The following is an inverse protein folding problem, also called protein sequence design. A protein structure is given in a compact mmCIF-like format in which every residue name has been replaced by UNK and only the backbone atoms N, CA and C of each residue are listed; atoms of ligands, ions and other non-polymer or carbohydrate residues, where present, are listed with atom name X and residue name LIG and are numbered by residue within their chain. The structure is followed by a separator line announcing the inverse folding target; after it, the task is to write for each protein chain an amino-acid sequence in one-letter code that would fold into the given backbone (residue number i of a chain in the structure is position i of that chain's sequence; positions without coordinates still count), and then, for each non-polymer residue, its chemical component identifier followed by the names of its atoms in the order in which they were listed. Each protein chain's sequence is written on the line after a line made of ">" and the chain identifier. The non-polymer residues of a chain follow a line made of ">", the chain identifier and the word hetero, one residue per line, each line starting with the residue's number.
data_IF_344872461656
#
_entry.id   IF_344872461656
#
_cell.length_a   1.000
_cell.length_b   1.000
_cell.length_c   1.000
_cell.angle_alpha   90.00
_cell.angle_beta   90.00
_cell.angle_gamma   90.00
#
_symmetry.space_group_name_H-M   'P 1'
#
loop_
_entity.id
_entity.type
_entity.pdbx_description
1 polymer ?
#
# COMPACT_ATOMS: atom_id res chain seq x y z
N UNK A 1 -10.33 21.46 34.55
CA UNK A 1 -9.17 21.42 33.30
C UNK A 1 -10.37 21.18 31.85
N UNK A 2 -10.68 22.70 31.09
CA UNK A 2 -10.97 22.72 29.93
C UNK A 2 -10.33 22.33 28.80
N UNK A 3 -10.64 21.14 28.07
CA UNK A 3 -9.74 20.77 26.72
C UNK A 3 -9.68 21.96 26.08
N UNK A 4 -8.34 22.33 25.64
CA UNK A 4 -8.16 23.79 24.51
C UNK A 4 -9.37 23.44 23.22
N UNK A 5 -9.82 24.44 23.02
CA UNK A 5 -10.46 24.00 21.34
C UNK A 5 -9.60 23.98 20.53
N UNK A 6 -9.50 23.49 19.33
CA UNK A 6 -8.57 23.38 18.39
C UNK A 6 -8.66 23.94 17.32
N UNK A 7 -8.32 25.19 17.22
CA UNK A 7 -8.56 26.66 16.33
C UNK A 7 -8.61 26.26 14.65
N UNK A 8 -9.73 25.97 14.27
CA UNK A 8 -10.06 25.71 13.16
C UNK A 8 -9.00 25.84 11.98
N UNK A 9 -8.25 26.86 12.11
CA UNK A 9 -6.83 27.04 10.94
C UNK A 9 -6.36 25.73 11.40
N UNK A 10 -6.50 25.30 12.32
CA UNK A 10 -4.94 24.03 13.01
C UNK A 10 -5.48 22.81 11.75
N UNK A 11 -7.10 22.87 11.87
CA UNK A 11 -7.87 21.87 11.21
C UNK A 11 -7.85 21.94 9.65
N UNK A 12 -8.30 23.20 9.19
CA UNK A 12 -7.86 23.59 7.72
C UNK A 12 -6.09 23.08 7.01
N UNK A 13 -5.09 23.71 8.02
CA UNK A 13 -4.01 23.59 7.41
C UNK A 13 -3.38 21.64 7.47
N UNK A 14 -4.14 20.81 8.55
CA UNK A 14 -3.97 19.22 8.73
C UNK A 14 -4.49 18.67 7.19
N UNK A 15 -5.97 19.45 6.92
CA UNK A 15 -6.36 19.11 5.62
C UNK A 15 -6.00 19.06 4.44
N UNK A 16 -5.27 20.52 4.56
CA UNK A 16 -4.48 20.75 3.60
C UNK A 16 -3.25 20.16 3.09
N UNK A 17 -2.43 19.49 3.92
CA UNK A 17 -1.36 18.87 3.97
C UNK A 17 -1.91 17.79 3.48
N UNK A 18 -2.64 16.73 3.93
CA UNK A 18 -2.71 15.25 3.52
C UNK A 18 -3.26 15.38 2.26
N UNK A 19 -4.15 16.38 1.51
CA UNK A 19 -4.73 16.72 -0.02
C UNK A 19 -3.02 16.48 -0.83
N UNK A 20 -2.11 17.63 -0.08
CA UNK A 20 -0.52 17.72 -0.83
C UNK A 20 0.08 16.72 -0.86
N UNK A 21 -0.20 15.80 0.29
CA UNK A 21 0.43 14.56 0.01
C UNK A 21 0.10 13.18 -0.67
N UNK A 22 -1.10 13.13 -0.84
CA UNK A 22 -2.17 12.56 -1.64
C UNK A 22 -1.78 12.93 -3.00
N UNK A 23 -1.68 14.00 -3.54
CA UNK A 23 -1.37 14.70 -4.81
C UNK A 23 0.11 13.94 -5.44
N UNK A 24 1.34 14.42 -4.16
CA UNK A 24 2.57 13.90 -4.88
C UNK A 24 2.59 12.03 -4.84
N UNK A 25 2.00 11.55 -4.17
CA UNK A 25 1.62 9.81 -4.08
C UNK A 25 1.26 9.71 -5.29
N UNK A 26 -0.18 10.30 -5.80
CA UNK A 26 -0.59 9.97 -7.27
C UNK A 26 0.09 10.33 -8.09
N UNK A 27 1.33 11.36 -8.12
CA UNK A 27 2.14 11.96 -9.28
C UNK A 27 3.38 10.53 -8.83
N UNK A 28 3.68 9.95 -7.93
CA UNK A 28 4.34 8.21 -8.03
C UNK A 28 3.93 7.84 -8.77
N UNK A 29 2.55 7.08 -8.46
CA UNK A 29 1.84 6.50 -9.09
C UNK A 29 1.92 6.93 -10.56
N UNK A 30 1.40 8.07 -10.82
CA UNK A 30 1.55 7.93 -12.61
C UNK A 30 2.43 8.08 -13.28
N UNK A 31 3.86 8.54 -12.73
CA UNK A 31 5.16 8.59 -13.33
C UNK A 31 5.48 6.82 -13.66
N UNK A 32 5.37 5.69 -12.70
CA UNK A 32 5.80 4.61 -12.74
C UNK A 32 4.90 3.58 -13.22
N UNK A 33 3.80 3.96 -13.27
CA UNK A 33 2.63 3.63 -14.32
C UNK A 33 2.78 3.88 -15.65
N UNK A 34 2.66 5.52 -15.60
CA UNK A 34 3.29 5.72 -16.94
C UNK A 34 4.53 5.06 -17.74
N UNK A 35 5.25 4.85 -17.04
CA UNK A 35 6.94 4.05 -17.26
C UNK A 35 6.30 2.75 -17.85
N UNK A 36 5.47 2.05 -17.23
CA UNK A 36 4.97 0.99 -17.57
C UNK A 36 4.58 0.57 -18.77
N UNK A 37 3.48 1.63 -19.06
CA UNK A 37 2.62 1.50 -20.48
C UNK A 37 3.76 2.30 -21.28
N UNK A 38 4.58 2.64 -21.22
CA UNK A 38 5.63 3.08 -22.40
C UNK A 38 6.27 2.09 -22.55
N UNK A 39 6.34 1.20 -21.99
CA UNK A 39 7.42 0.13 -21.92
C UNK A 39 6.15 -1.17 -22.26
N UNK A 40 5.74 -1.02 -22.40
CA UNK A 40 4.28 -2.10 -23.22
C UNK A 40 4.33 -2.97 -21.83
N UNK A 41 4.63 -2.82 -20.91
CA UNK A 41 4.43 -3.94 -19.72
C UNK A 41 3.24 -3.39 -18.94
N UNK A 42 1.88 -2.84 -19.56
CA UNK A 42 1.26 -2.42 -19.03
C UNK A 42 0.18 -3.57 -17.77
N UNK A 43 0.75 -4.98 -17.44
CA UNK A 43 0.49 -5.96 -16.73
C UNK A 43 0.65 -5.39 -15.29
N UNK A 44 2.18 -4.96 -15.36
CA UNK A 44 2.92 -4.56 -14.25
C UNK A 44 2.41 -3.13 -13.54
N UNK A 45 0.99 -2.11 -13.88
CA UNK A 45 0.73 -1.69 -13.19
C UNK A 45 -0.51 -2.03 -12.12
N UNK A 46 -0.59 -3.30 -11.85
CA UNK A 46 -1.33 -4.06 -11.31
C UNK A 46 -0.93 -4.84 -10.01
N UNK A 47 0.52 -4.83 -10.30
CA UNK A 47 1.19 -4.74 -9.08
C UNK A 47 0.73 -4.17 -7.82
N UNK A 48 0.71 -4.80 -6.47
CA UNK A 48 -0.30 -4.26 -5.32
C UNK A 48 1.23 -2.76 -4.75
N UNK A 49 1.93 -2.90 -4.78
CA UNK A 49 2.93 -1.56 -4.52
C UNK A 49 2.55 -0.62 -5.43
N UNK A 50 2.37 -0.25 -6.70
CA UNK A 50 2.01 0.36 -7.75
C UNK A 50 0.76 0.90 -7.30
N UNK A 51 -0.45 0.04 -7.12
CA UNK A 51 -1.56 -0.40 -6.71
C UNK A 51 -1.85 0.95 -4.96
N UNK A 52 -0.88 0.12 -4.45
CA UNK A 52 -0.82 0.75 -3.13
C UNK A 52 -0.30 2.39 -3.02
N UNK A 53 0.21 3.33 -3.81
CA UNK A 53 0.47 4.25 -3.94
C UNK A 53 -0.68 5.35 -4.60
N UNK A 54 -1.39 4.59 -5.50
CA UNK A 54 -2.82 4.89 -5.81
C UNK A 54 -3.65 5.54 -4.72
N UNK A 55 -4.02 4.37 -4.05
CA UNK A 55 -4.74 4.37 -2.98
C UNK A 55 -4.05 5.06 -1.90
N UNK A 56 -3.10 6.04 -1.32
CA UNK A 56 -2.53 6.55 -0.43
C UNK A 56 -2.63 7.56 -1.34
N UNK A 57 -2.66 7.87 -2.57
CA UNK A 57 -2.97 9.55 -3.30
C UNK A 57 -4.35 9.33 -2.92
N UNK A 58 -5.18 8.90 -3.79
CA UNK A 58 -6.58 8.89 -3.26
C UNK A 58 -7.26 9.17 -2.63
N UNK A 59 -6.63 8.37 -1.18
CA UNK A 59 -6.87 8.43 0.19
C UNK A 59 -6.97 9.67 0.70
N UNK A 60 -6.13 10.01 0.74
CA UNK A 60 -4.88 11.70 0.99
C UNK A 60 -5.95 12.73 0.08
N UNK A 61 -6.40 12.74 -1.08
CA UNK A 61 -6.77 14.15 -1.31
C UNK A 61 -8.61 13.67 -1.08
N UNK A 62 -9.13 12.72 -1.11
CA UNK A 62 -10.50 11.94 -0.39
C UNK A 62 -10.70 12.18 1.35
N UNK A 63 -9.64 12.54 1.87
CA UNK A 63 -9.62 12.75 3.12
C UNK A 63 -10.02 10.97 3.97
N UNK A 64 -9.54 10.26 3.19
CA UNK A 64 -10.38 9.29 3.35
C UNK A 64 -9.06 8.41 4.31
N UNK A 65 -8.71 8.37 5.75
CA UNK A 65 -7.40 7.79 5.96
C UNK A 65 -7.54 5.94 6.51
N UNK A 66 -8.45 5.11 6.12
CA UNK A 66 -8.71 4.00 6.04
C UNK A 66 -8.57 3.72 4.82
N UNK A 67 -8.76 4.32 3.67
CA UNK A 67 -7.78 4.29 2.29
C UNK A 67 -6.22 4.50 2.11
N UNK A 68 -6.18 5.05 2.86
CA UNK A 68 -3.98 5.61 3.09
C UNK A 68 -4.03 4.16 3.83
N UNK A 69 -4.67 4.01 4.94
CA UNK A 69 -3.94 2.66 6.08
C UNK A 69 -4.39 1.38 4.98
N UNK A 70 -5.08 1.21 3.78
CA UNK A 70 -5.06 -0.18 3.06
C UNK A 70 -3.65 0.11 2.24
N UNK A 71 -3.21 1.13 1.64
CA UNK A 71 -2.09 1.50 1.14
C UNK A 71 -1.06 1.38 1.52
N UNK A 72 -0.58 1.90 2.97
CA UNK A 72 0.10 1.45 3.74
C UNK A 72 0.68 0.50 4.17
N UNK A 73 -0.03 -0.28 4.41
CA UNK A 73 -0.53 -1.63 4.93
C UNK A 73 0.56 -3.08 3.60
N UNK A 74 -0.39 -2.33 2.12
CA UNK A 74 0.46 -3.25 1.06
C UNK A 74 1.83 -2.88 1.17
N UNK A 75 2.37 -1.49 0.80
CA UNK A 75 3.62 -0.75 1.60
C UNK A 75 4.38 -1.89 2.16
N UNK A 76 3.97 -1.37 3.11
CA UNK A 76 4.87 -2.48 4.29
C UNK A 76 5.08 -3.77 4.02
N UNK A 77 3.76 -4.47 3.23
CA UNK A 77 4.05 -5.88 3.22
C UNK A 77 5.00 -6.08 1.75
N UNK A 78 4.70 -4.86 0.81
CA UNK A 78 5.23 -5.16 -0.02
C UNK A 78 6.73 -4.76 -0.27
N UNK A 79 7.20 -3.93 0.07
CA UNK A 79 8.28 -3.29 0.08
C UNK A 79 9.72 -3.95 0.61
N UNK A 80 9.61 -4.89 1.63
CA UNK A 80 10.19 -6.37 1.73
C UNK A 80 10.61 -6.84 0.71
N UNK A 81 9.20 -7.09 -0.42
CA UNK A 81 9.21 -8.36 -1.07
C UNK A 81 9.58 -7.76 -2.09
N UNK A 82 9.89 -6.06 -2.92
CA UNK A 82 10.44 -5.54 -3.73
C UNK A 82 11.98 -5.48 -3.40
N UNK A 83 12.38 -5.20 -2.24
CA UNK A 83 14.15 -4.89 -1.85
C UNK A 83 14.31 -6.42 -2.12
N UNK A 84 13.29 -7.48 -2.12
CA UNK A 84 14.57 -9.26 -2.27
C UNK A 84 14.25 -9.33 -3.88
N UNK A 85 13.31 -8.72 -4.41
CA UNK A 85 13.38 -8.76 -5.83
C UNK A 85 14.28 -7.83 -6.36
N UNK A 86 14.91 -6.76 -5.98
CA UNK A 86 15.72 -5.84 -6.77
C UNK A 86 16.97 -6.37 -6.12
N UNK A 87 17.16 -7.37 -4.57
CA UNK A 87 18.75 -7.72 -4.77
C UNK A 87 18.80 -9.01 -5.35
N UNK A 88 17.87 -9.75 -6.07
CA UNK A 88 17.87 -11.16 -6.51
C UNK A 88 18.32 -10.39 -8.21
N UNK A 89 18.55 -8.97 -8.44
CA UNK A 89 19.01 -8.93 -10.01
C UNK A 89 17.52 -8.25 -10.49
N UNK A 90 16.43 -8.25 -9.97
CA UNK A 90 15.24 -7.20 -10.12
C UNK A 90 15.80 -5.94 -10.57
N UNK A 91 14.83 -5.22 -11.94
CA UNK A 91 14.92 -3.60 -12.05
C UNK A 91 15.22 -2.80 -11.69
N UNK A 92 16.09 -1.93 -10.92
CA UNK A 92 15.68 -0.26 -9.68
C UNK A 92 15.45 0.59 -10.79
N UNK A 93 14.44 1.30 -10.58
CA UNK A 93 14.06 2.46 -10.95
C UNK A 93 13.51 3.56 -10.11
N UNK A 94 13.99 5.12 -10.19
CA UNK A 94 13.90 5.62 -8.87
C UNK A 94 12.49 6.19 -8.60
N UNK A 95 11.76 5.79 -10.13
CA UNK A 95 10.12 5.87 -10.00
C UNK A 95 9.26 4.34 -8.73
N UNK A 96 10.46 3.43 -9.15
CA UNK A 96 9.87 2.08 -8.24
C UNK A 96 10.40 2.62 -6.68
N UNK A 97 11.23 3.41 -6.32
CA UNK A 97 11.83 4.06 -5.42
C UNK A 97 10.88 5.09 -4.35
N UNK A 98 10.40 5.83 -5.73
CA UNK A 98 9.49 6.56 -4.77
C UNK A 98 8.18 6.35 -5.11
N UNK A 99 7.54 4.89 -5.71
CA UNK A 99 5.98 4.30 -5.20
C UNK A 99 6.18 3.48 -4.07
N UNK A 100 7.46 2.79 -3.84
CA UNK A 100 7.78 1.80 -2.38
C UNK A 100 7.70 2.99 -1.48
N UNK A 101 9.01 3.37 -0.83
CA UNK A 101 9.16 4.42 0.37
C UNK A 101 8.60 5.80 -0.01
N UNK A 102 8.41 6.66 -0.84
CA UNK A 102 8.02 8.05 -1.11
C UNK A 102 6.49 7.49 -0.47
N UNK A 103 5.86 6.84 -1.20
CA UNK A 103 4.16 6.55 -1.01
C UNK A 103 3.85 6.29 0.41
N UNK A 104 5.00 5.25 0.73
CA UNK A 104 4.97 5.01 2.30
C UNK A 104 5.13 5.67 3.42
N UNK A 105 6.11 6.53 2.88
CA UNK A 105 6.28 7.63 3.59
C UNK A 105 5.00 9.32 4.04
N UNK A 106 5.09 9.15 2.88
CA UNK A 106 3.64 10.29 2.82
C UNK A 106 2.15 9.59 3.50
N UNK A 107 2.38 8.49 3.11
CA UNK A 107 0.61 7.45 3.68
C UNK A 107 0.96 7.32 5.21
N UNK A 108 2.36 6.98 5.94
CA UNK A 108 2.40 7.31 7.46
C UNK A 108 2.24 9.14 7.64
N UNK A 109 2.76 9.36 7.35
CA UNK A 109 2.44 11.21 7.26
C UNK A 109 0.77 11.50 7.54
N UNK A 110 0.09 11.11 6.35
CA UNK A 110 -1.29 11.37 6.54
C UNK A 110 -1.96 10.68 8.04
N UNK A 111 -1.24 9.01 8.30
CA UNK A 111 -2.40 8.61 9.44
C UNK A 111 -1.41 8.79 10.86
N UNK A 112 -0.35 9.47 10.71
CA UNK A 112 0.61 10.26 12.23
C UNK A 112 -1.11 11.37 12.20
N UNK A 113 -1.79 11.94 11.64
CA UNK A 113 -1.97 13.16 11.73
C UNK A 113 -3.82 12.82 12.05
N UNK A 114 -4.13 11.44 10.90
CA UNK A 114 -5.71 11.18 11.68
C UNK A 114 -5.91 9.96 12.16
N UNK A 115 -4.98 9.34 12.73
CA UNK A 115 -5.19 8.50 13.66
C UNK A 115 -5.25 6.73 12.17
N UNK A 116 -4.92 5.45 12.66
CA UNK A 116 -4.69 4.36 11.90
C UNK A 116 -6.24 3.76 12.11
N UNK A 117 -7.33 3.74 11.16
CA UNK A 117 -8.49 3.15 11.58
C UNK A 117 -8.57 2.32 11.54
N UNK A 118 -10.00 1.71 12.86
CA UNK A 118 -10.06 -0.53 12.87
C UNK A 118 -10.32 -0.82 11.87
N UNK A 119 -10.12 -2.20 12.25
CA UNK A 119 -10.27 -3.30 10.99
C UNK A 119 -10.03 -2.92 9.41
N UNK A 120 -9.15 -2.20 9.05
CA UNK A 120 -8.07 -1.95 8.06
C UNK A 120 -7.49 -2.77 7.78
N UNK A 121 -6.82 -3.68 8.65
CA UNK A 121 -6.27 -4.82 8.05
C UNK A 121 -6.65 -5.45 7.21
N UNK A 122 -8.20 -6.01 7.75
CA UNK A 122 -9.54 -6.82 7.24
C UNK A 122 -9.45 -6.35 5.91
N UNK A 123 -9.77 -5.04 5.44
CA UNK A 123 -10.42 -4.38 4.28
C UNK A 123 -8.92 -4.52 3.29
N UNK A 124 -7.66 -3.92 3.64
CA UNK A 124 -6.33 -4.28 3.20
C UNK A 124 -6.23 -5.91 2.69
N UNK A 125 -6.82 -7.04 3.70
CA UNK A 125 -6.86 -8.09 2.82
C UNK A 125 -7.66 -8.59 2.00
N UNK A 126 -8.90 -8.03 2.00
CA UNK A 126 -9.97 -8.49 1.41
C UNK A 126 -9.53 -7.87 0.15
N UNK A 127 -9.57 -7.03 -0.02
CA UNK A 127 -9.17 -5.97 -1.34
C UNK A 127 -7.60 -6.70 -2.25
N UNK A 128 -6.56 -7.30 -1.29
CA UNK A 128 -5.57 -7.72 -1.72
C UNK A 128 -5.93 -8.86 -2.45
N UNK A 129 -7.29 -9.88 -1.79
CA UNK A 129 -7.38 -11.16 -2.39
C UNK A 129 -8.25 -10.81 -3.67
N UNK A 130 -9.07 -9.83 -3.66
CA UNK A 130 -9.53 -9.34 -4.61
C UNK A 130 -8.47 -8.94 -6.46
N UNK A 131 -7.64 -8.04 -5.71
CA UNK A 131 -6.59 -7.87 -6.68
C UNK A 131 -5.55 -9.18 -7.36
N UNK A 132 -5.32 -10.10 -6.26
CA UNK A 132 -4.53 -11.30 -7.04
C UNK A 132 -5.89 -12.05 -8.06
N UNK A 133 -6.98 -11.92 -7.62
CA UNK A 133 -8.02 -12.79 -8.75
C UNK A 133 -7.68 -11.92 -10.01
N UNK A 134 -8.16 -10.34 -9.56
CA UNK A 134 -8.00 -9.64 -11.28
C UNK A 134 -6.69 -9.80 -11.42
N UNK A 135 -5.65 -10.28 -10.84
CA UNK A 135 -4.12 -10.13 -11.68
C UNK A 135 -4.47 -11.09 -12.58
N UNK A 136 -5.13 -12.06 -11.98
CA UNK A 136 -5.31 -13.97 -12.76
C UNK A 136 -5.91 -13.71 -13.64
N UNK A 137 -7.59 -12.77 -13.25
CA UNK A 137 -7.96 -12.58 -14.68
C UNK A 137 -7.50 -12.21 -15.94
N UNK A 138 -7.28 -10.97 -15.33
CA UNK A 138 -6.67 -9.88 -16.35
C UNK A 138 -5.08 -9.79 -17.01
N UNK A 139 -4.49 -10.61 -16.35
CA UNK A 139 -3.16 -10.43 -16.89
C UNK A 139 -2.80 -11.48 -17.68
N UNK A 140 -1.53 -11.70 -18.39
CA UNK A 140 -0.93 -12.76 -19.08
C UNK A 140 0.15 -13.77 -18.04
N UNK A 141 -0.29 -15.36 -17.71
CA UNK A 141 0.97 -16.00 -16.77
C UNK A 141 2.24 -15.49 -17.23
N UNK A 142 2.79 -15.26 -18.26
CA UNK A 142 4.35 -15.15 -18.63
C UNK A 142 4.58 -13.43 -17.67
N UNK A 143 3.62 -12.57 -17.12
CA UNK A 143 3.95 -11.62 -16.54
C UNK A 143 3.80 -11.84 -15.23
N UNK A 144 3.19 -12.76 -14.51
CA UNK A 144 3.16 -13.08 -13.43
C UNK A 144 3.27 -12.08 -12.22
N UNK A 145 2.39 -10.91 -12.55
CA UNK A 145 1.82 -10.05 -11.74
C UNK A 145 0.93 -10.63 -10.22
N UNK A 146 1.77 -9.76 -9.29
CA UNK A 146 1.47 -10.20 -7.63
C UNK A 146 1.73 -12.12 -7.45
N UNK A 147 2.75 -12.75 -8.54
CA UNK A 147 3.06 -13.95 -8.16
C UNK A 147 1.93 -14.72 -7.97
N UNK A 148 1.20 -14.83 -8.85
CA UNK A 148 -0.35 -15.26 -9.01
C UNK A 148 -0.54 -16.96 -9.93
N UNK A 149 0.52 -16.51 -10.55
CA UNK A 149 1.11 -18.29 -11.79
C UNK A 149 1.94 -18.51 -11.23
N UNK A 150 3.00 -17.97 -10.86
CA UNK A 150 4.17 -19.25 -10.65
C UNK A 150 4.84 -18.39 -9.42
N UNK A 151 5.54 -19.41 -9.05
CA UNK A 151 7.09 -18.76 -8.10
C UNK A 151 7.98 -18.15 -8.64
N UNK A 152 8.71 -17.16 -8.05
CA UNK A 152 9.37 -15.88 -8.71
C UNK A 152 11.00 -17.08 -8.86
N UNK A 153 11.47 -16.64 -9.77
CA UNK A 153 12.91 -17.27 -10.51
C UNK A 153 13.58 -17.31 -8.92
N UNK A 154 14.27 -18.48 -9.52
CA UNK A 154 15.80 -18.93 -7.84
C UNK A 154 14.92 -18.85 -6.41
N UNK A 155 13.47 -19.39 -6.59
CA UNK A 155 12.74 -19.94 -5.26
C UNK A 155 12.37 -21.10 -5.73
N UNK A 156 12.21 -21.72 -6.86
CA UNK A 156 11.38 -22.82 -7.18
C UNK A 156 12.42 -24.36 -6.36
N UNK A 157 13.51 -23.87 -5.92
CA UNK A 157 14.08 -25.18 -4.81
C UNK A 157 13.03 -25.46 -3.11
N UNK A 158 12.96 -23.84 -3.14
CA UNK A 158 12.84 -23.60 -1.73
C UNK A 158 11.04 -24.41 -1.67
N UNK A 159 10.31 -23.59 -3.24
CA UNK A 159 8.62 -23.95 -2.71
C UNK A 159 8.60 -24.85 -4.19
N UNK A 160 8.33 -26.00 -3.70
CA UNK A 160 7.60 -27.13 -4.72
C UNK A 160 6.63 -27.70 -4.77
N UNK A 161 5.68 -26.01 -4.63
CA UNK A 161 4.36 -25.88 -5.04
C UNK A 161 3.99 -24.22 -5.03
N UNK A 162 3.72 -23.78 -6.01
CA UNK A 162 2.96 -22.57 -6.18
C UNK A 162 2.14 -22.28 -5.39
N UNK A 163 0.78 -23.42 -5.27
CA UNK A 163 -0.03 -22.95 -3.90
C UNK A 163 0.20 -22.91 -2.88
N UNK A 164 1.42 -24.18 -1.83
CA UNK A 164 1.92 -23.58 -1.07
C UNK A 164 2.49 -22.12 -0.94
N UNK A 165 3.73 -21.66 -2.15
CA UNK A 165 4.00 -20.78 -2.14
C UNK A 165 3.10 -18.61 -1.82
N UNK A 166 1.60 -19.34 -2.55
CA UNK A 166 0.66 -18.47 -2.75
C UNK A 166 0.26 -18.44 -0.92
N UNK A 167 -0.10 -19.41 -0.55
CA UNK A 167 -0.80 -19.23 0.67
C UNK A 167 0.40 -19.16 1.77
N UNK A 168 1.55 -19.09 1.93
CA UNK A 168 2.99 -18.20 2.72
C UNK A 168 2.27 -17.22 2.22
N UNK A 169 2.41 -16.45 1.15
CA UNK A 169 1.94 -14.84 0.65
C UNK A 169 1.12 -14.03 1.32
N UNK A 170 -0.23 -15.34 0.76
CA UNK A 170 -1.64 -14.53 1.81
C UNK A 170 -1.39 -14.32 3.19
N UNK A 171 -1.21 -15.80 3.21
CA UNK A 171 -0.93 -15.64 5.53
C UNK A 171 0.21 -15.01 5.76
N UNK A 172 0.90 -14.57 5.10
CA UNK A 172 2.20 -13.33 5.34
C UNK A 172 1.20 -11.85 5.50
N UNK A 173 0.64 -11.38 4.38
CA UNK A 173 0.44 -10.63 4.55
C UNK A 173 -1.19 -10.32 5.17
N UNK A 174 -1.79 -11.34 5.98
CA UNK A 174 -2.71 -11.01 6.91
C UNK A 174 -2.00 -10.83 8.40
N UNK A 175 -1.33 -11.76 8.83
CA UNK A 175 -0.60 -11.35 9.68
C UNK A 175 0.13 -9.88 9.77
N UNK A 176 0.73 -9.41 8.53
CA UNK A 176 1.46 -8.32 8.31
C UNK A 176 1.06 -6.98 8.72
N UNK A 177 -0.76 -7.58 8.05
CA UNK A 177 -1.55 -6.18 7.88
C UNK A 177 -1.84 -5.98 9.41
N UNK A 178 -2.37 -7.12 10.22
CA UNK A 178 -2.78 -6.96 11.55
C UNK A 178 -1.40 -6.39 12.49
N UNK A 179 -0.66 -6.43 12.50
CA UNK A 179 0.83 -6.40 13.06
C UNK A 179 1.13 -4.77 12.59
N UNK A 180 0.67 -4.87 11.51
CA UNK A 180 1.00 -2.92 11.31
C UNK A 180 -0.20 -2.10 11.77
N UNK A 181 -1.41 -2.67 12.02
CA UNK A 181 -2.60 -2.40 12.34
C UNK A 181 -2.26 -1.93 14.05
N UNK A 182 -2.19 -3.22 14.44
CA UNK A 182 -1.64 -3.04 16.30
C UNK A 182 -0.41 -2.24 16.92
N UNK A 183 0.43 -2.09 15.98
CA UNK A 183 1.68 -1.34 16.15
C UNK A 183 1.31 0.42 15.97
N UNK A 184 -0.02 0.51 14.71
CA UNK A 184 -0.09 1.53 14.47
C UNK A 184 -0.97 2.11 15.46
N UNK A 185 -1.95 1.49 15.87
CA UNK A 185 -2.65 1.48 17.08
C UNK A 185 -2.35 2.17 18.88
N UNK A 186 -0.87 1.29 18.59
CA UNK A 186 -0.32 1.91 19.62
C UNK A 186 0.63 3.08 19.42
N UNK A 187 0.90 3.46 18.56
CA UNK A 187 1.84 4.45 18.18
C UNK A 187 1.42 6.13 17.92
N UNK A 188 0.48 5.44 17.33
CA UNK A 188 -0.39 6.83 16.37
C UNK A 188 -1.83 7.22 17.37
N UNK A 189 -1.56 8.90 17.24
CA UNK A 189 -2.97 9.25 17.56
C UNK A 189 -3.53 8.22 17.79
N UNK A 190 -5.11 8.30 18.77
CA UNK A 190 -6.62 8.13 18.77
C UNK A 190 -6.83 8.76 17.35
N UNK A 191 -7.74 8.35 16.82
CA UNK A 191 -8.05 9.05 15.79
C UNK A 191 -9.44 9.99 16.09
N UNK A 192 -9.05 11.58 16.33
CA UNK A 192 -9.92 12.35 17.53
C UNK A 192 -11.33 13.00 16.71
N UNK A 193 -11.25 11.87 15.92
CA UNK A 193 -12.70 12.70 15.14
C UNK A 193 -14.02 12.22 14.95
N UNK A 194 -14.94 13.05 14.73
CA UNK A 194 -16.79 12.73 15.69
C UNK A 194 -17.41 11.68 14.51
N UNK A 195 -16.47 11.35 13.90
CA UNK A 195 -16.79 9.90 13.17
C UNK A 195 -15.57 8.66 13.25
N UNK A 196 -15.10 8.76 14.57
CA UNK A 196 -14.78 7.59 14.96
C UNK A 196 -15.84 6.43 15.28
N UNK A 197 -15.16 5.36 14.33
CA UNK A 197 -16.45 4.35 14.20
C UNK A 197 -16.64 3.19 15.67
N UNK A 198 -17.54 3.09 16.03
CA UNK A 198 -17.93 2.41 17.51
C UNK A 198 -16.90 1.11 17.92
#
# INVERSE_FOLDING_TARGET
>A
MSEPATSPDVVNQASARSRLFGLVSLGFFAAHAGRHLLAGRAPDVLWMCTLAALLVGLGGIARRPRVVAIGVSWLVFGAPLWLLDVCGGGELFVTSILTHLGSLGLGLGILFRTGYPRRSYLRAFLLSLAVLGLSRLATPAAANVNLVFRVPSGWEGTFPSHARYLALLVSASLATFLLVELLARRMLPKAGGPNADP
#
